data_IF_163730735061
#
_entry.id   IF_163730735061
#
_cell.length_a   1.000
_cell.length_b   1.000
_cell.length_c   1.000
_cell.angle_alpha   90.00
_cell.angle_beta   90.00
_cell.angle_gamma   90.00
#
_symmetry.space_group_name_H-M   'P 1'
#
loop_
_entity.id
_entity.type
_entity.pdbx_description
1 polymer ?
#
# COMPACT_ATOMS: atom_id res chain seq x y z
N UNK A 1 22.53 -4.05 -31.49
CA UNK A 1 22.42 -3.88 -30.07
C UNK A 1 21.58 -2.71 -29.85
N UNK A 2 20.77 -2.40 -28.74
CA UNK A 2 19.67 -1.80 -28.83
C UNK A 2 20.24 -0.62 -27.49
N UNK A 3 21.15 0.77 -28.20
CA UNK A 3 21.67 1.09 -27.35
C UNK A 3 20.37 2.31 -26.44
N UNK A 4 19.38 2.20 -26.16
CA UNK A 4 18.18 2.76 -25.90
C UNK A 4 17.74 1.71 -24.61
N UNK A 5 18.37 2.07 -23.71
CA UNK A 5 17.39 2.20 -22.45
C UNK A 5 16.15 2.51 -22.58
N UNK A 6 14.83 1.89 -22.86
CA UNK A 6 13.44 2.21 -23.25
C UNK A 6 13.51 3.12 -21.77
N UNK A 7 12.92 4.35 -21.74
CA UNK A 7 12.58 5.03 -20.82
C UNK A 7 11.38 4.80 -21.02
N UNK A 8 10.71 3.77 -19.61
CA UNK A 8 9.83 3.89 -19.57
C UNK A 8 8.71 4.33 -19.38
N UNK A 9 7.79 4.57 -20.71
CA UNK A 9 7.09 6.22 -20.67
C UNK A 9 6.34 6.33 -19.33
N UNK A 10 6.45 7.26 -18.80
CA UNK A 10 6.13 7.50 -17.69
C UNK A 10 4.13 7.38 -17.88
N UNK A 11 3.51 6.90 -16.90
CA UNK A 11 2.03 7.30 -16.71
C UNK A 11 1.77 8.34 -15.83
N UNK A 12 1.21 9.06 -16.29
CA UNK A 12 0.56 9.95 -15.81
C UNK A 12 -0.33 9.44 -14.23
N UNK A 13 -0.60 10.10 -12.96
CA UNK A 13 -1.41 9.73 -12.21
C UNK A 13 -3.08 10.68 -12.47
N UNK A 14 -3.59 10.35 -12.55
CA UNK A 14 -4.71 10.69 -13.01
C UNK A 14 -5.61 11.71 -11.52
N UNK A 15 -6.17 12.75 -12.12
CA UNK A 15 -7.01 13.69 -10.81
C UNK A 15 -7.68 12.92 -10.03
N UNK A 16 -8.58 11.72 -10.82
CA UNK A 16 -9.55 10.79 -10.19
C UNK A 16 -8.69 9.57 -8.84
N UNK A 17 -7.74 9.35 -9.26
CA UNK A 17 -6.71 8.67 -8.12
C UNK A 17 -5.92 9.54 -7.16
N UNK A 18 -5.54 10.44 -7.79
CA UNK A 18 -5.31 11.75 -6.71
C UNK A 18 -5.83 12.47 -5.78
N UNK A 19 -6.76 12.60 -5.78
CA UNK A 19 -8.53 12.48 -4.69
C UNK A 19 -8.83 12.07 -3.95
N UNK A 20 -8.83 10.70 -4.29
CA UNK A 20 -9.04 9.35 -3.84
C UNK A 20 -7.66 8.72 -2.70
N UNK A 21 -6.46 9.23 -3.34
CA UNK A 21 -5.49 9.00 -2.18
C UNK A 21 -5.36 10.22 -1.08
N UNK A 22 -6.20 11.17 -1.86
CA UNK A 22 -5.77 12.50 -0.80
C UNK A 22 -6.78 12.40 0.20
N UNK A 23 -8.35 11.87 -0.11
CA UNK A 23 -9.15 11.44 0.66
C UNK A 23 -9.27 10.35 1.98
N UNK A 24 -8.02 9.56 1.34
CA UNK A 24 -7.35 8.50 1.81
C UNK A 24 -6.55 8.48 3.05
N UNK A 25 -5.52 9.71 2.91
CA UNK A 25 -4.62 9.63 3.43
C UNK A 25 -5.15 10.69 4.35
N UNK A 26 -6.36 11.33 4.68
CA UNK A 26 -6.74 12.90 5.11
C UNK A 26 -6.10 13.61 5.41
N UNK A 27 -5.14 14.34 3.91
CA UNK A 27 -4.14 14.90 3.64
C UNK A 27 -2.93 14.99 4.41
N UNK A 28 -3.08 13.86 5.18
CA UNK A 28 -1.51 13.65 6.43
C UNK A 28 -0.63 13.05 5.66
N UNK A 29 0.65 13.00 5.34
CA UNK A 29 1.70 12.40 4.90
C UNK A 29 1.89 10.81 5.68
N UNK A 30 1.81 9.62 4.31
CA UNK A 30 1.70 8.53 4.32
C UNK A 30 3.10 7.58 4.82
N UNK A 31 3.67 8.98 5.52
CA UNK A 31 5.53 8.29 6.13
C UNK A 31 5.18 7.63 7.35
N UNK A 32 5.64 6.74 7.67
CA UNK A 32 5.46 6.33 9.45
C UNK A 32 6.44 7.16 10.18
N UNK A 33 7.50 7.24 9.41
CA UNK A 33 8.13 8.32 9.80
C UNK A 33 8.80 9.98 10.00
N UNK A 34 7.32 10.28 9.48
CA UNK A 34 7.26 11.93 9.10
C UNK A 34 7.07 12.55 10.47
N UNK A 35 7.64 14.09 10.65
CA UNK A 35 7.86 14.70 11.98
C UNK A 35 6.81 15.18 11.57
N UNK A 36 5.98 15.83 10.75
CA UNK A 36 4.45 16.21 10.50
C UNK A 36 3.21 15.37 9.89
N UNK A 37 3.38 14.45 10.32
CA UNK A 37 2.46 13.39 10.69
C UNK A 37 1.04 13.72 10.48
N UNK A 38 0.96 14.83 11.31
CA UNK A 38 -0.54 15.05 12.07
C UNK A 38 -0.93 16.28 11.46
N UNK A 39 -0.38 17.06 10.90
CA UNK A 39 -0.23 17.99 9.92
C UNK A 39 -1.02 17.69 8.67
N UNK A 40 -2.23 18.47 8.75
CA UNK A 40 -3.32 18.43 7.23
C UNK A 40 -2.73 19.24 6.21
N UNK A 41 -2.34 18.71 5.18
CA UNK A 41 -2.10 19.72 4.16
C UNK A 41 -3.03 19.46 2.77
N UNK A 42 -2.70 20.54 2.49
CA UNK A 42 -4.00 21.02 1.28
C UNK A 42 -3.08 19.86 0.04
N UNK A 43 -4.19 19.64 -1.11
CA UNK A 43 -4.19 18.38 -1.95
C UNK A 43 -2.58 18.78 -3.11
N UNK A 44 -2.55 20.54 -2.97
CA UNK A 44 -1.38 20.99 -3.86
C UNK A 44 -0.09 21.11 -2.90
N UNK A 45 -0.36 20.79 -1.52
CA UNK A 45 1.04 20.85 -0.91
C UNK A 45 1.85 19.75 -1.36
N UNK A 46 1.15 18.50 -0.81
CA UNK A 46 1.96 17.21 -1.03
C UNK A 46 2.00 16.34 -2.18
N UNK A 47 3.21 16.03 -2.38
CA UNK A 47 3.27 15.16 -3.54
C UNK A 47 2.53 13.63 -3.53
N UNK A 48 2.38 13.45 -4.75
CA UNK A 48 1.78 11.82 -5.03
C UNK A 48 3.25 11.20 -6.00
N UNK A 49 3.41 10.41 -4.79
CA UNK A 49 4.44 8.94 -5.51
C UNK A 49 3.60 8.29 -6.08
N UNK A 50 4.29 7.56 -7.03
CA UNK A 50 3.78 5.66 -7.57
C UNK A 50 4.72 5.02 -6.57
N UNK A 51 4.62 4.08 -5.70
CA UNK A 51 5.83 3.03 -5.43
C UNK A 51 6.10 2.01 -6.74
N UNK A 52 5.07 1.88 -7.18
CA UNK A 52 5.69 1.04 -8.73
C UNK A 52 6.41 0.90 -9.79
N UNK A 53 6.96 0.46 -10.21
CA UNK A 53 7.61 1.04 -12.06
C UNK A 53 6.77 2.07 -12.61
N UNK A 54 6.90 3.12 -13.06
CA UNK A 54 6.53 4.24 -13.55
C UNK A 54 5.29 3.69 -14.89
N UNK A 55 6.21 2.14 -15.31
CA UNK A 55 5.36 2.12 -16.92
C UNK A 55 3.69 1.60 -16.65
N UNK A 56 3.20 1.16 -14.80
CA UNK A 56 2.14 0.72 -14.72
C UNK A 56 1.42 1.33 -14.28
N UNK A 57 -0.01 1.55 -14.79
CA UNK A 57 -1.28 2.54 -14.65
C UNK A 57 -0.91 2.88 -12.78
N UNK A 58 -1.46 3.96 -12.06
CA UNK A 58 -1.30 4.00 -11.08
C UNK A 58 -2.50 4.05 -10.50
N UNK A 59 -2.93 3.40 -9.42
CA UNK A 59 -4.39 2.97 -8.76
C UNK A 59 -4.04 3.89 -7.62
N UNK A 60 -5.12 4.08 -6.66
CA UNK A 60 -5.22 4.56 -5.12
C UNK A 60 -4.15 4.09 -4.53
N UNK A 61 -3.93 2.61 -4.58
CA UNK A 61 -3.19 1.68 -4.15
C UNK A 61 -2.07 1.51 -3.70
N UNK A 62 -1.38 1.93 -5.09
CA UNK A 62 0.10 2.13 -5.38
C UNK A 62 0.56 3.32 -5.36
N UNK A 63 -0.51 4.37 -5.46
CA UNK A 63 0.27 5.47 -5.37
C UNK A 63 -0.05 6.04 -3.45
N UNK A 64 1.07 6.73 -3.42
CA UNK A 64 1.48 7.57 -1.82
C UNK A 64 1.17 8.73 -1.49
N UNK A 65 0.79 9.23 -0.67
CA UNK A 65 0.33 10.81 -0.52
C UNK A 65 1.78 11.24 0.69
N UNK A 66 2.93 12.26 -0.12
CA UNK A 66 3.99 12.48 0.87
C UNK A 66 4.15 14.29 0.96
N UNK A 67 4.35 14.89 2.24
CA UNK A 67 5.12 16.06 2.41
C UNK A 67 6.57 16.30 1.43
N UNK A 68 6.61 17.57 1.26
CA UNK A 68 7.53 17.38 -0.05
C UNK A 68 8.94 16.82 0.57
N UNK A 69 9.37 17.24 2.02
CA UNK A 69 10.20 16.58 2.53
C UNK A 69 10.17 15.01 2.36
N UNK A 70 9.39 14.13 2.85
CA UNK A 70 9.44 12.86 2.74
C UNK A 70 9.42 12.35 1.26
N UNK A 71 8.63 13.60 0.49
CA UNK A 71 9.24 12.96 -1.21
C UNK A 71 10.45 12.87 -1.41
N UNK A 72 10.99 13.95 -1.11
CA UNK A 72 12.64 14.09 -1.27
C UNK A 72 13.11 12.91 -1.21
N UNK A 73 13.43 12.34 -0.19
CA UNK A 73 14.15 11.75 0.63
C UNK A 73 13.67 10.37 0.12
N UNK A 74 12.35 10.11 0.00
CA UNK A 74 11.80 8.48 0.00
C UNK A 74 11.90 8.18 -1.60
N UNK A 75 11.18 9.35 -2.16
CA UNK A 75 10.54 8.90 -3.76
C UNK A 75 11.79 9.10 -4.56
N UNK A 76 13.09 9.39 -4.29
CA UNK A 76 14.06 9.90 -5.64
C UNK A 76 15.00 9.37 -4.85
N UNK A 77 16.00 8.53 -5.95
CA UNK A 77 17.54 8.57 -6.27
C UNK A 77 18.23 8.31 -6.30
N UNK A 78 19.27 9.71 -5.88
CA UNK A 78 20.46 10.06 -7.48
C UNK A 78 21.23 9.31 -7.70
N UNK A 79 21.32 8.61 -9.08
CA UNK A 79 22.56 7.46 -9.48
C UNK A 79 23.10 8.46 -10.43
N UNK A 80 24.16 8.29 -10.62
CA UNK A 80 24.99 8.89 -11.77
C UNK A 80 25.11 7.74 -13.04
N UNK A 81 24.60 8.18 -14.18
CA UNK A 81 24.66 7.71 -15.44
C UNK A 81 25.94 8.10 -16.30
N UNK A 82 26.53 7.48 -17.30
CA UNK A 82 27.66 8.11 -18.18
C UNK A 82 27.01 7.97 -19.52
N UNK A 83 27.05 9.10 -19.51
CA UNK A 83 26.42 9.04 -20.89
C UNK A 83 27.69 9.57 -21.83
N UNK A 84 27.65 8.63 -23.04
CA UNK A 84 28.41 8.48 -24.02
C UNK A 84 28.68 10.17 -25.03
N UNK A 85 29.24 10.62 -24.56
CA UNK A 85 29.81 12.07 -25.58
C UNK A 85 30.15 11.64 -26.61
N UNK A 86 30.69 12.94 -27.76
CA UNK A 86 31.34 12.85 -29.41
C UNK A 86 33.00 12.25 -28.66
N UNK A 87 33.62 12.98 -28.15
CA UNK A 87 34.77 13.09 -27.86
C UNK A 87 35.21 12.24 -26.30
N UNK A 88 34.22 12.10 -25.24
CA UNK A 88 34.62 11.56 -24.42
C UNK A 88 33.53 11.29 -23.49
N UNK A 89 33.56 9.91 -22.68
CA UNK A 89 32.05 9.85 -21.79
C UNK A 89 32.27 10.76 -20.24
N UNK A 90 30.66 11.50 -20.51
CA UNK A 90 30.60 12.65 -19.41
C UNK A 90 29.24 11.58 -18.14
N UNK A 91 29.78 11.65 -17.01
CA UNK A 91 29.22 11.18 -15.59
C UNK A 91 27.79 12.62 -15.75
N UNK A 92 26.77 11.94 -15.33
CA UNK A 92 25.87 13.15 -15.17
C UNK A 92 24.73 12.52 -13.83
N UNK A 93 24.49 13.58 -13.02
CA UNK A 93 23.58 12.74 -12.05
C UNK A 93 22.08 12.70 -12.64
N UNK A 94 21.77 11.86 -12.21
CA UNK A 94 20.13 11.57 -12.88
C UNK A 94 19.24 11.68 -11.66
N UNK A 95 18.06 12.07 -11.28
CA UNK A 95 17.46 11.58 -10.08
C UNK A 95 16.29 10.73 -10.37
N UNK A 96 16.50 9.38 -10.13
CA UNK A 96 15.86 8.13 -10.51
C UNK A 96 14.35 8.28 -9.28
N UNK A 97 13.21 7.76 -9.80
CA UNK A 97 12.56 7.24 -8.81
C UNK A 97 12.98 6.02 -7.87
N UNK A 98 12.58 6.23 -6.69
CA UNK A 98 12.67 4.78 -5.97
C UNK A 98 11.74 3.80 -6.12
N UNK A 99 11.73 3.14 -6.58
CA UNK A 99 10.52 1.73 -5.99
C UNK A 99 10.17 1.50 -4.68
N UNK A 100 9.53 1.92 -3.87
CA UNK A 100 9.03 2.30 -2.46
C UNK A 100 8.41 0.59 -2.13
N UNK A 101 8.08 -0.18 -3.32
CA UNK A 101 7.00 -1.81 -2.68
C UNK A 101 6.01 -1.18 -3.06
N UNK A 102 5.23 -2.22 -2.08
CA UNK A 102 3.94 -1.89 -1.63
C UNK A 102 3.62 -1.26 -0.16
N UNK A 103 2.40 -1.36 0.21
CA UNK A 103 1.96 -0.53 1.41
C UNK A 103 2.72 -1.48 2.06
N UNK A 104 2.75 -1.13 3.57
CA UNK A 104 3.81 -1.24 4.68
C UNK A 104 2.37 -2.21 5.38
N UNK A 105 2.34 -4.00 5.29
CA UNK A 105 1.16 -4.54 5.78
C UNK A 105 1.75 -4.73 7.47
N UNK A 106 2.70 -4.45 7.82
CA UNK A 106 3.32 -4.73 9.21
C UNK A 106 2.46 -4.57 10.43
N UNK A 107 1.77 -3.02 10.35
CA UNK A 107 1.29 -2.32 11.75
C UNK A 107 -0.15 -2.65 11.13
N UNK A 108 -0.62 -3.18 9.73
CA UNK A 108 -1.38 -3.44 10.08
C UNK A 108 -2.13 -4.64 10.62
N UNK A 109 -1.44 -6.06 9.87
CA UNK A 109 -0.81 -7.04 10.80
C UNK A 109 -1.19 -7.28 12.26
N UNK A 110 -0.04 -6.23 12.64
CA UNK A 110 0.06 -6.25 13.66
C UNK A 110 -1.26 -5.83 14.88
N UNK A 111 -2.17 -5.24 14.24
CA UNK A 111 -3.14 -4.46 14.89
C UNK A 111 -4.55 -5.94 15.08
N UNK A 112 -4.67 -7.12 13.78
CA UNK A 112 -5.56 -7.53 13.60
C UNK A 112 -4.98 -8.75 14.03
N UNK A 113 -3.94 -9.45 14.30
CA UNK A 113 -3.55 -10.16 15.03
C UNK A 113 -4.48 -11.11 15.80
N UNK A 114 -4.50 -10.34 16.98
CA UNK A 114 -5.04 -10.86 18.27
C UNK A 114 -6.55 -11.23 18.18
N UNK A 115 -7.16 -10.43 16.88
CA UNK A 115 -8.99 -10.78 16.57
C UNK A 115 -9.54 -12.28 16.45
N UNK A 116 -10.05 -12.54 16.57
CA UNK A 116 -10.77 -13.89 16.55
C UNK A 116 -11.15 -14.25 14.59
N UNK A 117 -11.60 -15.49 14.75
CA UNK A 117 -12.28 -15.21 13.11
C UNK A 117 -13.38 -14.97 13.06
N UNK A 118 -14.40 -14.82 13.64
CA UNK A 118 -15.60 -14.07 13.48
C UNK A 118 -15.74 -12.27 13.42
N UNK A 119 -14.46 -12.18 14.15
CA UNK A 119 -14.15 -10.84 14.20
C UNK A 119 -13.83 -10.02 12.75
N UNK A 120 -12.72 -11.29 11.99
CA UNK A 120 -12.21 -11.08 10.62
C UNK A 120 -13.63 -11.01 9.68
N UNK A 121 -14.17 -11.70 9.67
CA UNK A 121 -14.90 -11.77 8.92
C UNK A 121 -15.96 -10.52 8.94
N UNK A 122 -16.23 -10.21 10.09
CA UNK A 122 -16.84 -8.95 10.37
C UNK A 122 -16.00 -7.60 9.62
N UNK A 123 -15.04 -7.47 9.93
CA UNK A 123 -14.30 -6.63 9.06
C UNK A 123 -13.95 -6.24 7.95
N UNK A 124 -14.05 -7.90 7.48
CA UNK A 124 -13.90 -7.69 5.97
C UNK A 124 -14.94 -7.64 5.47
N UNK A 125 -16.19 -7.87 5.77
CA UNK A 125 -17.62 -7.88 5.15
C UNK A 125 -17.93 -5.78 5.39
N UNK A 126 -17.66 -5.48 6.42
CA UNK A 126 -17.23 -3.53 6.43
C UNK A 126 -16.74 -2.81 5.32
N UNK A 127 -15.74 -3.98 5.19
CA UNK A 127 -14.60 -3.26 3.96
C UNK A 127 -14.84 -3.61 2.79
N UNK A 128 -15.90 -4.33 2.67
CA UNK A 128 -16.37 -5.05 1.59
C UNK A 128 -15.11 -6.05 0.83
N UNK A 129 -14.42 -7.16 1.79
CA UNK A 129 -13.00 -7.50 1.05
C UNK A 129 -13.52 -8.96 1.10
N UNK A 130 -13.61 -9.90 0.18
CA UNK A 130 -14.18 -10.94 -0.28
C UNK A 130 -12.26 -11.41 0.19
N UNK A 131 -12.67 -12.43 0.81
CA UNK A 131 -11.37 -13.19 1.03
C UNK A 131 -11.32 -15.08 0.63
N UNK A 132 -10.58 -15.19 -0.63
CA UNK A 132 -11.35 -16.66 -0.92
C UNK A 132 -10.56 -17.65 -0.26
N UNK A 133 -11.00 -18.76 0.02
CA UNK A 133 -10.36 -20.61 0.21
C UNK A 133 -9.52 -20.66 -0.54
N UNK A 134 -8.97 -21.71 0.23
CA UNK A 134 -7.60 -22.63 -0.58
C UNK A 134 -8.24 -23.98 -1.19
N UNK A 135 -7.96 -23.61 -2.73
CA UNK A 135 -8.29 -24.98 -3.65
C UNK A 135 -7.16 -26.22 -2.77
N UNK A 136 -7.86 -27.07 -2.64
CA UNK A 136 -6.90 -28.26 -2.38
C UNK A 136 -7.19 -29.53 -3.21
N UNK A 137 -6.43 -30.19 -4.41
CA UNK A 137 -6.53 -30.85 -5.63
C UNK A 137 -6.60 -32.11 -4.83
N UNK A 138 -7.63 -32.92 -4.28
CA UNK A 138 -7.24 -34.49 -3.86
C UNK A 138 -7.39 -35.07 -5.26
N UNK A 139 -6.84 -36.63 -5.11
CA UNK A 139 -6.44 -37.21 -6.59
C UNK A 139 -8.04 -37.47 -7.29
N UNK A 140 -9.16 -37.20 -6.74
CA UNK A 140 -10.76 -37.16 -7.20
C UNK A 140 -11.42 -35.65 -7.22
N UNK A 141 -10.86 -35.12 -6.91
CA UNK A 141 -11.47 -33.76 -6.41
C UNK A 141 -10.75 -32.53 -6.26
N UNK A 142 -11.60 -31.32 -6.41
CA UNK A 142 -11.12 -30.70 -6.01
C UNK A 142 -12.08 -29.50 -5.22
N UNK A 143 -11.44 -29.79 -4.35
CA UNK A 143 -12.39 -29.15 -2.89
C UNK A 143 -11.61 -27.45 -2.57
N UNK A 144 -12.66 -26.87 -2.26
CA UNK A 144 -12.08 -25.40 -1.52
C UNK A 144 -12.51 -25.44 -0.13
N UNK A 145 -11.65 -25.17 1.14
CA UNK A 145 -11.67 -25.06 2.46
C UNK A 145 -11.86 -23.88 2.51
N UNK A 146 -12.51 -23.73 3.52
CA UNK A 146 -13.04 -22.10 4.37
C UNK A 146 -11.69 -22.07 4.16
N UNK A 147 -11.88 -20.23 4.04
CA UNK A 147 -10.54 -19.49 4.23
C UNK A 147 -9.79 -19.48 6.08
N UNK A 148 -8.60 -19.33 6.36
CA UNK A 148 -7.90 -19.37 7.35
C UNK A 148 -7.95 -18.18 7.90
N UNK A 149 -7.47 -18.14 9.43
CA UNK A 149 -6.95 -16.83 9.95
C UNK A 149 -5.86 -16.55 9.41
N UNK A 150 -5.15 -16.46 8.59
CA UNK A 150 -4.07 -16.02 8.40
C UNK A 150 -4.52 -15.47 6.94
N UNK A 151 -5.37 -16.29 5.97
CA UNK A 151 -5.37 -15.53 4.54
C UNK A 151 -6.16 -14.33 5.11
N UNK A 152 -7.48 -14.14 5.99
CA UNK A 152 -8.26 -12.82 6.91
C UNK A 152 -7.08 -11.87 6.97
N UNK A 153 -6.31 -12.17 7.58
CA UNK A 153 -5.16 -11.19 7.79
C UNK A 153 -4.75 -10.45 7.12
N UNK A 154 -3.89 -11.57 5.90
CA UNK A 154 -3.10 -11.05 4.98
C UNK A 154 -4.14 -10.39 4.00
N UNK A 155 -5.45 -10.47 3.50
CA UNK A 155 -6.20 -10.04 2.95
C UNK A 155 -6.49 -8.39 3.53
N UNK A 156 -7.06 -8.64 4.77
CA UNK A 156 -7.24 -7.56 4.87
C UNK A 156 -6.16 -6.23 5.07
N UNK A 157 -5.25 -6.90 6.22
CA UNK A 157 -3.74 -5.87 6.07
C UNK A 157 -3.65 -5.09 4.50
N UNK A 158 -3.51 -6.10 3.29
CA UNK A 158 -3.20 -5.57 1.70
C UNK A 158 -4.10 -4.55 1.84
N UNK A 159 -5.45 -4.33 1.89
CA UNK A 159 -6.52 -3.42 1.54
C UNK A 159 -7.00 -2.53 2.36
N UNK A 160 -6.32 -2.47 3.13
CA UNK A 160 -7.02 -1.10 4.77
C UNK A 160 -5.80 -0.65 5.50
N UNK A 161 -5.47 0.59 5.24
CA UNK A 161 -4.60 1.15 5.76
C UNK A 161 -4.84 0.93 7.50
N UNK A 162 -3.00 1.27 8.36
CA UNK A 162 -3.26 0.74 9.84
C UNK A 162 -4.54 1.58 10.78
N UNK A 163 -4.77 2.80 10.27
CA UNK A 163 -5.93 4.24 10.71
C UNK A 163 -7.24 3.67 10.79
N UNK A 164 -7.66 3.20 9.70
CA UNK A 164 -8.84 2.42 9.54
C UNK A 164 -9.13 1.44 10.07
N UNK A 165 -8.22 0.60 10.27
CA UNK A 165 -8.19 -0.76 11.02
C UNK A 165 -8.27 -0.48 12.51
N UNK A 166 -7.92 0.39 13.32
CA UNK A 166 -7.55 0.83 14.34
C UNK A 166 -9.43 1.18 14.87
N UNK A 167 -9.83 2.44 13.60
CA UNK A 167 -10.71 2.86 14.12
C UNK A 167 -12.28 2.19 13.92
N UNK A 168 -11.84 0.96 12.97
CA UNK A 168 -12.85 -0.13 13.12
C UNK A 168 -13.05 -1.01 14.29
N UNK A 169 -11.65 -1.44 14.60
CA UNK A 169 -11.92 -2.52 15.77
C UNK A 169 -12.76 -1.96 17.01
N UNK A 170 -11.92 -0.94 17.44
CA UNK A 170 -12.84 -0.06 18.49
C UNK A 170 -14.67 0.27 18.43
N UNK A 171 -15.39 0.10 16.96
CA UNK A 171 -16.71 -0.24 16.79
C UNK A 171 -17.17 -1.21 16.86
N UNK A 172 -16.35 -2.29 16.85
CA UNK A 172 -16.88 -4.06 16.56
C UNK A 172 -17.35 -3.84 18.51
N UNK A 173 -18.29 -5.29 18.31
CA UNK A 173 -18.89 -5.73 19.31
C UNK A 173 -18.14 -6.36 20.70
N UNK A 174 -17.56 -6.07 21.51
CA UNK A 174 -16.66 -7.27 22.13
C UNK A 174 -17.53 -8.34 22.26
N UNK A 175 -16.59 -9.58 22.34
CA UNK A 175 -17.38 -10.70 21.76
C UNK A 175 -17.61 -11.10 23.29
N UNK A 176 -19.00 -11.36 23.51
CA UNK A 176 -19.44 -11.98 24.58
C UNK A 176 -19.01 -13.26 24.81
N UNK A 177 -18.56 -13.10 26.34
CA UNK A 177 -18.46 -14.15 27.20
C UNK A 177 -19.29 -15.40 27.41
N UNK A 178 -18.82 -15.93 26.51
CA UNK A 178 -19.73 -17.41 26.44
C UNK A 178 -20.16 -17.67 28.40
N UNK A 179 -21.40 -17.72 28.62
CA UNK A 179 -21.68 -17.83 30.06
C UNK A 179 -21.22 -19.58 30.36
N UNK A 180 -20.54 -20.00 30.90
CA UNK A 180 -20.65 -21.57 31.02
C UNK A 180 -21.39 -21.73 32.00
N UNK A 181 -22.69 -22.90 31.03
CA UNK A 181 -23.14 -23.35 32.00
C UNK A 181 -22.87 -24.39 33.23
N UNK A 182 -22.76 -24.03 34.32
CA UNK A 182 -22.53 -24.72 35.13
C UNK A 182 -23.60 -26.50 35.29
#
# INVERSE_FOLDING_TARGET
MSLWDDEKKIVPISPSVKREVYKRSEGRCENPNCLIKDFEMKPNMGHFHHTRTPAIPPTAKTVRFYCPNCHQWYAHERKTKTVRGYFSDEKVSVIKRKDLGKHDTVDSKAIIKDLTIAQLKELAKMHKITVKGKKEEDFFATTTKAPTKSQYITAIAKNVPPTDLASSVEKMPKPEKKKMQR
#
